data_IF_928442562183
#
_entry.id   IF_928442562183
#
_cell.length_a   1.000
_cell.length_b   1.000
_cell.length_c   1.000
_cell.angle_alpha   90.00
_cell.angle_beta   90.00
_cell.angle_gamma   90.00
#
_symmetry.space_group_name_H-M   'P 1'
#
loop_
_entity.id
_entity.type
_entity.pdbx_description
1 polymer ?
#
# COMPACT_ATOMS: atom_id res chain seq x y z
N UNK A 1 6.33 3.18 -25.82
CA UNK A 1 6.48 3.95 -25.38
C UNK A 1 7.07 4.07 -24.13
N UNK A 2 7.14 3.53 -23.21
CA UNK A 2 8.02 4.26 -21.83
C UNK A 2 7.56 4.49 -21.17
N UNK A 3 5.80 5.05 -20.98
CA UNK A 3 4.70 5.17 -20.25
C UNK A 3 4.82 4.59 -19.06
N UNK A 4 4.44 5.21 -17.47
CA UNK A 4 4.25 4.09 -16.71
C UNK A 4 2.79 4.20 -16.51
N UNK A 5 2.30 2.77 -16.59
CA UNK A 5 0.91 2.45 -16.34
C UNK A 5 0.83 2.98 -14.59
N UNK A 6 1.08 2.31 -13.93
CA UNK A 6 0.98 2.51 -12.61
C UNK A 6 2.31 2.69 -11.56
N UNK A 7 2.51 3.48 -10.90
CA UNK A 7 3.56 4.00 -10.15
C UNK A 7 2.77 2.94 -8.73
N UNK A 8 3.72 2.43 -7.84
CA UNK A 8 3.61 1.96 -5.92
C UNK A 8 4.85 2.89 -5.45
N UNK A 9 4.17 3.29 -4.50
CA UNK A 9 5.04 3.85 -3.03
C UNK A 9 4.66 2.97 -2.21
N UNK A 10 5.79 2.72 -1.12
CA UNK A 10 5.86 1.99 -0.15
C UNK A 10 6.00 2.96 1.42
N UNK A 11 5.65 2.54 2.48
CA UNK A 11 5.68 3.34 3.39
C UNK A 11 4.89 4.96 3.38
N UNK A 12 5.79 6.20 4.00
CA UNK A 12 5.53 7.01 4.16
C UNK A 12 5.79 8.52 3.25
N UNK A 13 5.81 8.44 2.20
CA UNK A 13 6.25 9.50 1.48
C UNK A 13 5.64 10.89 1.21
N UNK A 14 6.69 11.98 1.32
CA UNK A 14 6.27 13.15 1.64
C UNK A 14 5.12 13.84 0.63
N UNK A 15 4.63 14.55 0.61
CA UNK A 15 3.14 15.52 -0.38
C UNK A 15 4.07 15.55 -1.23
N UNK A 16 5.22 15.84 -1.72
CA UNK A 16 5.83 16.26 -3.20
C UNK A 16 6.03 15.27 -3.72
N UNK A 17 6.41 14.27 -3.46
CA UNK A 17 6.66 13.27 -3.87
C UNK A 17 5.86 12.36 -4.87
N UNK A 18 4.70 12.45 -4.16
CA UNK A 18 3.07 11.47 -4.27
C UNK A 18 2.72 12.67 -5.51
N UNK A 19 2.91 14.08 -5.54
CA UNK A 19 2.27 14.88 -6.28
C UNK A 19 3.37 14.82 -7.43
N UNK A 20 4.69 14.69 -7.28
CA UNK A 20 5.34 14.52 -8.63
C UNK A 20 5.33 13.34 -9.44
N UNK A 21 4.59 12.40 -8.75
CA UNK A 21 4.84 10.65 -8.96
C UNK A 21 3.12 10.90 -9.97
N UNK A 22 2.21 11.98 -9.55
CA UNK A 22 0.39 11.56 -9.86
C UNK A 22 0.59 11.57 -11.31
N UNK A 23 1.27 12.93 -12.02
CA UNK A 23 1.31 13.11 -13.72
C UNK A 23 2.53 12.47 -14.31
N UNK A 24 2.94 11.79 -13.96
CA UNK A 24 3.99 10.31 -14.56
C UNK A 24 3.38 9.22 -14.63
N UNK A 25 2.51 8.93 -14.31
CA UNK A 25 1.46 7.42 -14.18
C UNK A 25 -0.25 7.60 -14.40
N UNK A 26 -0.42 6.63 -15.18
CA UNK A 26 -2.06 6.26 -14.97
C UNK A 26 -2.84 6.07 -14.00
N UNK A 27 -1.66 5.56 -13.00
CA UNK A 27 -2.38 5.22 -11.68
C UNK A 27 -1.41 5.29 -10.72
N UNK A 28 -1.14 6.01 -9.29
CA UNK A 28 -0.67 6.37 -8.54
C UNK A 28 -1.43 5.29 -7.01
N UNK A 29 -0.38 4.53 -6.24
CA UNK A 29 -0.83 3.59 -5.28
C UNK A 29 0.52 4.10 -4.33
N UNK A 30 -0.31 4.46 -2.81
CA UNK A 30 0.52 4.45 -1.91
C UNK A 30 0.08 3.65 -1.02
N UNK A 31 1.72 2.36 -0.44
CA UNK A 31 0.76 1.68 0.87
C UNK A 31 1.63 2.35 2.05
N UNK A 32 0.96 2.53 2.75
CA UNK A 32 1.68 3.06 4.55
C UNK A 32 1.27 1.98 5.23
N UNK A 33 2.18 1.09 5.88
CA UNK A 33 2.23 -0.18 6.96
C UNK A 33 2.73 0.10 8.25
N UNK A 34 2.75 1.54 8.87
CA UNK A 34 3.38 1.67 10.52
C UNK A 34 2.25 2.51 11.14
N UNK A 35 2.26 2.45 12.38
CA UNK A 35 1.30 2.43 13.16
C UNK A 35 1.41 4.28 13.40
N UNK A 36 2.40 4.58 12.62
CA UNK A 36 2.75 7.01 12.34
C UNK A 36 1.30 6.83 10.93
N UNK A 37 0.53 6.02 10.25
CA UNK A 37 0.36 6.05 9.51
C UNK A 37 -1.32 7.64 9.77
N UNK A 38 -1.81 7.07 10.66
CA UNK A 38 -2.68 8.55 10.84
C UNK A 38 -2.23 9.77 11.49
N UNK A 39 -1.37 9.75 11.71
CA UNK A 39 -0.23 11.41 11.72
C UNK A 39 0.47 11.85 10.70
N UNK A 40 0.67 10.80 9.70
CA UNK A 40 1.46 11.24 8.13
C UNK A 40 0.52 11.85 6.74
N UNK A 41 -0.67 10.68 7.48
CA UNK A 41 -2.01 11.30 6.58
C UNK A 41 -2.72 12.32 6.74
N UNK A 42 -3.27 13.10 7.83
CA UNK A 42 -3.24 13.81 8.29
C UNK A 42 -2.62 14.96 7.89
N UNK A 43 -1.28 14.94 7.70
CA UNK A 43 -0.63 15.98 7.55
C UNK A 43 -0.61 16.23 5.77
N UNK A 44 -0.93 15.31 4.84
CA UNK A 44 -1.07 15.42 3.74
C UNK A 44 -2.78 15.55 3.00
N UNK A 45 -3.08 14.70 3.89
CA UNK A 45 -4.29 14.46 2.82
C UNK A 45 -5.57 15.13 2.25
N UNK A 46 -5.25 16.73 3.07
CA UNK A 46 -5.92 17.68 1.77
C UNK A 46 -6.00 17.83 0.57
N UNK A 47 -4.63 17.75 0.50
CA UNK A 47 -3.82 17.97 -0.99
C UNK A 47 -3.55 16.94 -1.87
N UNK A 48 -3.29 15.70 -1.42
CA UNK A 48 -3.66 14.33 -2.15
C UNK A 48 -5.25 13.74 -2.31
N UNK A 49 -6.34 13.70 -1.90
CA UNK A 49 -7.37 13.78 -1.94
C UNK A 49 -7.97 14.99 -3.54
N UNK A 50 -7.04 15.22 -3.60
CA UNK A 50 -7.24 16.39 -4.86
C UNK A 50 -7.34 15.72 -6.25
N UNK A 51 -6.36 15.17 -6.09
CA UNK A 51 -5.82 14.03 -7.33
C UNK A 51 -6.47 13.15 -7.85
N UNK A 52 -6.68 13.18 -8.83
CA UNK A 52 -7.49 11.99 -9.32
C UNK A 52 -7.08 10.56 -9.45
N UNK A 53 -5.96 10.56 -9.36
CA UNK A 53 -5.47 8.84 -9.93
C UNK A 53 -4.14 8.37 -8.44
N UNK A 54 -4.57 9.03 -7.40
CA UNK A 54 -3.63 8.48 -6.52
C UNK A 54 -4.47 7.72 -5.52
N UNK A 55 -4.24 6.75 -5.09
CA UNK A 55 -4.69 6.04 -4.27
C UNK A 55 -4.14 5.55 -3.02
N UNK A 56 -4.42 5.57 -1.06
CA UNK A 56 -3.61 5.63 -0.87
C UNK A 56 -4.20 4.61 0.63
N UNK A 57 -3.64 3.23 0.67
CA UNK A 57 -3.89 2.58 1.42
C UNK A 57 -3.12 2.45 2.76
N UNK A 58 -3.47 1.81 4.06
CA UNK A 58 -3.15 1.45 4.98
C UNK A 58 -3.53 0.17 5.10
N UNK A 59 -2.17 -0.81 5.71
CA UNK A 59 -2.40 -2.08 6.44
C UNK A 59 -1.88 -2.06 7.84
N UNK A 60 -2.71 -2.65 8.83
CA UNK A 60 -2.40 -2.60 10.06
C UNK A 60 -0.62 -2.95 10.40
N UNK A 61 -0.20 -2.24 11.03
CA UNK A 61 0.69 -2.10 11.72
C UNK A 61 1.18 -4.07 11.60
N UNK A 62 0.36 -4.63 12.48
CA UNK A 62 0.83 -5.86 12.98
C UNK A 62 0.28 -6.99 12.09
N UNK A 63 -0.61 -6.66 11.05
CA UNK A 63 -0.49 -7.16 9.54
C UNK A 63 0.53 -7.04 8.70
N UNK A 64 1.17 -5.75 8.88
CA UNK A 64 2.44 -5.91 8.35
C UNK A 64 3.19 -6.52 8.41
N UNK A 65 3.70 -6.56 10.22
CA UNK A 65 4.64 -7.76 10.61
C UNK A 65 4.56 -8.87 10.22
N UNK A 66 3.67 -9.71 11.05
CA UNK A 66 2.85 -10.82 10.32
C UNK A 66 3.19 -11.26 8.71
N UNK A 67 3.16 -10.94 8.18
CA UNK A 67 3.61 -10.67 6.29
C UNK A 67 5.08 -10.86 6.03
N UNK A 68 5.74 -10.08 7.36
CA UNK A 68 7.09 -9.65 7.20
C UNK A 68 7.86 -11.27 7.55
N UNK A 69 7.11 -11.64 8.38
CA UNK A 69 7.60 -12.98 9.21
C UNK A 69 7.33 -14.06 8.37
N UNK A 70 6.77 -14.17 7.20
CA UNK A 70 6.69 -15.06 5.88
C UNK A 70 7.42 -14.89 5.38
N UNK A 71 8.38 -13.97 4.87
CA UNK A 71 9.75 -13.91 4.44
C UNK A 71 10.49 -14.75 5.11
N UNK A 72 10.85 -15.53 3.35
CA UNK A 72 12.20 -16.62 3.41
C UNK A 72 13.44 -16.29 2.30
N UNK A 73 14.33 -16.99 2.04
CA UNK A 73 15.44 -16.96 1.10
C UNK A 73 14.68 -16.88 -0.03
N UNK A 74 14.08 -18.41 -0.24
CA UNK A 74 13.53 -18.75 -1.19
C UNK A 74 11.93 -19.31 -0.52
N UNK A 75 11.00 -18.43 -1.55
CA UNK A 75 9.25 -18.51 -1.21
C UNK A 75 8.42 -19.18 -2.54
N UNK A 76 7.64 -19.68 -1.77
CA UNK A 76 6.29 -19.91 -2.35
C UNK A 76 5.11 -19.83 -1.80
N UNK A 77 4.66 -18.64 -2.19
CA UNK A 77 3.56 -17.78 -2.18
C UNK A 77 2.56 -18.06 -2.50
N UNK A 78 1.21 -18.84 -1.67
CA UNK A 78 0.26 -18.43 -2.37
C UNK A 78 -0.38 -17.19 -1.77
N UNK A 79 -1.36 -16.59 -2.56
CA UNK A 79 -1.91 -14.97 -2.37
C UNK A 79 -3.60 -15.40 -2.81
N UNK A 80 -4.71 -15.30 -1.72
CA UNK A 80 -5.95 -15.27 -2.26
C UNK A 80 -6.87 -13.76 -1.84
N UNK A 81 -7.13 -13.47 -2.86
CA UNK A 81 -7.84 -11.91 -3.13
C UNK A 81 -9.61 -12.54 -2.91
N UNK A 82 -10.06 -11.85 -1.80
CA UNK A 82 -11.47 -12.23 -1.75
C UNK A 82 -12.44 -10.60 -1.04
N UNK A 83 -13.32 -10.36 -1.38
CA UNK A 83 -13.99 -9.35 -0.89
C UNK A 83 -12.97 -7.78 -0.17
N UNK A 84 -11.89 -7.92 -0.66
CA UNK A 84 -10.73 -6.80 -0.41
C UNK A 84 -10.07 -7.18 0.69
N UNK A 85 -10.47 -8.14 1.10
CA UNK A 85 -9.11 -8.78 2.30
C UNK A 85 -8.17 -10.15 1.48
N UNK A 86 -6.94 -10.35 2.10
CA UNK A 86 -5.94 -10.91 1.33
C UNK A 86 -5.47 -12.11 2.50
N UNK A 87 -5.89 -13.02 1.58
CA UNK A 87 -4.70 -14.09 2.70
C UNK A 87 -3.65 -14.82 1.84
N UNK A 88 -2.33 -14.67 2.64
CA UNK A 88 -0.85 -14.86 2.25
C UNK A 88 -0.45 -16.12 2.48
N UNK A 89 -0.35 -17.00 1.93
CA UNK A 89 0.13 -18.70 2.75
C UNK A 89 1.57 -19.02 2.27
N UNK A 90 2.19 -19.63 3.52
CA UNK A 90 3.33 -20.48 3.05
C UNK A 90 3.45 -21.51 3.51
N UNK A 91 3.79 -22.60 3.30
CA UNK A 91 3.47 -23.68 3.61
C UNK A 91 2.06 -23.77 4.62
N UNK A 92 2.18 -24.23 5.83
CA UNK A 92 1.30 -24.33 7.02
C UNK A 92 0.86 -22.88 7.37
N UNK A 93 1.28 -21.64 7.06
CA UNK A 93 1.47 -20.28 7.83
C UNK A 93 0.34 -19.58 6.72
N UNK A 94 -0.27 -18.78 7.01
CA UNK A 94 -0.96 -18.25 6.56
C UNK A 94 -0.94 -16.65 7.62
N UNK A 95 -1.06 -15.75 7.03
CA UNK A 95 -1.16 -13.85 7.35
C UNK A 95 -2.66 -13.53 6.51
N UNK A 96 -3.57 -12.84 7.16
CA UNK A 96 -4.59 -12.13 6.83
C UNK A 96 -4.60 -10.47 6.76
N UNK A 97 -4.55 -10.28 5.66
CA UNK A 97 -4.39 -8.16 5.21
C UNK A 97 -5.34 -8.10 4.79
N UNK A 98 -6.09 -6.83 5.81
CA UNK A 98 -6.98 -5.73 5.05
C UNK A 98 -6.38 -4.78 5.20
N UNK A 99 -6.60 -4.25 4.01
CA UNK A 99 -6.04 -3.29 3.54
C UNK A 99 -7.42 -1.64 3.76
N UNK A 100 -7.05 -0.93 4.54
CA UNK A 100 -7.76 0.02 4.49
C UNK A 100 -7.65 1.80 3.66
N UNK A 101 -8.31 1.63 3.11
CA UNK A 101 -8.26 2.95 1.76
C UNK A 101 -8.62 4.29 2.47
N UNK A 102 -7.49 4.92 2.48
CA UNK A 102 -7.98 6.71 3.44
C UNK A 102 -8.50 7.49 2.87
N UNK A 103 -8.07 7.51 1.14
CA UNK A 103 -8.99 8.81 0.56
C UNK A 103 -10.02 7.86 -0.49
N UNK A 104 -11.12 8.93 -0.32
CA UNK A 104 -12.22 8.29 -1.56
C UNK A 104 -12.01 8.22 -2.69
#
# INVERSE_FOLDING_TARGET
>A
TGQIMHWIDVGQPDERRILKASPRADRVTVISYTASTPVWWRGIENRITRTRNVAVWQIDPAQSQALAALAQRNMQLQVTVQDGTLWVSEGDRSVEIRPNRLNP
#
